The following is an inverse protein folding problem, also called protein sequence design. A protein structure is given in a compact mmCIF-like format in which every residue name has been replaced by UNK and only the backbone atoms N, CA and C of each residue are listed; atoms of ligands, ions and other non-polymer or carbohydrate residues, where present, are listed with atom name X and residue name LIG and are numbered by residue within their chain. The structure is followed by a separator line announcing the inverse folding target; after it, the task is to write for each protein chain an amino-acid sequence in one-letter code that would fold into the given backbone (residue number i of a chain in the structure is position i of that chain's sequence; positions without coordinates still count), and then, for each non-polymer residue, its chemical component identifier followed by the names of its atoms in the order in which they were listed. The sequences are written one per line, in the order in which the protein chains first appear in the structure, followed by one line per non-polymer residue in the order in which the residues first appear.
data_IF_345659605226
#
_entry.id   IF_345659605226
#
_cell.length_a   1.000
_cell.length_b   1.000
_cell.length_c   1.000
_cell.angle_alpha   90.00
_cell.angle_beta   90.00
_cell.angle_gamma   90.00
#
_symmetry.space_group_name_H-M   'P 1'
#
loop_
_entity.id
_entity.type
_entity.pdbx_description
1 polymer ?
#
# COMPACT_ATOMS: atom_id res chain seq x y z
N UNK A 1 -6.45 2.65 12.67
CA UNK A 1 -4.66 2.22 11.51
C UNK A 1 -3.51 3.55 12.44
N UNK A 2 -4.02 4.61 12.98
CA UNK A 2 -3.01 5.49 13.53
C UNK A 2 -3.49 6.00 15.04
N UNK A 3 -4.00 4.67 15.96
CA UNK A 3 -4.33 5.23 17.54
C UNK A 3 -2.78 4.96 18.19
N UNK A 4 -2.51 5.94 18.63
CA UNK A 4 -1.21 6.01 19.39
C UNK A 4 0.26 6.68 18.57
N UNK A 5 -0.21 7.19 17.43
CA UNK A 5 0.78 7.70 16.59
C UNK A 5 0.83 9.13 16.61
N UNK A 6 1.80 9.99 16.53
CA UNK A 6 1.96 11.52 16.43
C UNK A 6 2.39 12.32 15.06
N UNK A 7 1.40 12.38 14.68
CA UNK A 7 1.81 13.32 13.34
C UNK A 7 2.36 14.44 13.38
N UNK A 8 3.37 15.07 13.04
CA UNK A 8 3.65 16.40 12.64
C UNK A 8 3.31 16.88 11.23
N UNK A 9 2.23 18.00 10.97
CA UNK A 9 2.47 18.41 9.58
C UNK A 9 3.02 19.97 9.28
N UNK A 10 4.12 20.46 8.52
CA UNK A 10 4.07 21.52 8.51
C UNK A 10 3.87 22.27 7.05
N UNK A 11 2.78 23.36 8.05
CA UNK A 11 2.38 24.02 6.38
C UNK A 11 2.92 25.40 5.95
N UNK A 12 3.53 25.38 5.23
CA UNK A 12 4.19 26.72 4.28
C UNK A 12 3.16 27.31 3.09
N UNK A 13 3.76 28.32 2.87
CA UNK A 13 3.17 29.19 2.24
C UNK A 13 2.96 29.42 0.71
N UNK A 14 1.37 28.28 0.32
CA UNK A 14 1.29 28.11 -0.77
C UNK A 14 -0.48 27.95 -0.37
N UNK A 15 -0.96 28.35 -1.66
CA UNK A 15 -2.66 28.15 -2.50
C UNK A 15 -2.52 26.95 -1.77
N UNK A 16 -1.96 25.63 -2.08
CA UNK A 16 -2.14 24.05 -1.56
C UNK A 16 -2.55 23.61 -0.74
N UNK A 17 -2.40 24.91 0.69
CA UNK A 17 -2.77 24.37 2.05
C UNK A 17 -4.54 23.69 2.35
N UNK A 18 -4.99 24.52 1.52
CA UNK A 18 -6.47 24.09 1.86
C UNK A 18 -6.64 22.39 1.59
N UNK A 19 -6.11 21.66 0.96
CA UNK A 19 -6.14 20.30 0.95
C UNK A 19 -5.40 19.92 2.07
N UNK A 20 -4.77 20.79 2.79
CA UNK A 20 -3.90 20.01 4.32
C UNK A 20 -4.85 20.20 5.06
N UNK A 21 -6.16 20.25 5.14
CA UNK A 21 -7.17 20.65 6.19
C UNK A 21 -8.15 19.39 6.13
N UNK A 22 -7.96 18.82 4.95
CA UNK A 22 -8.33 17.65 4.32
C UNK A 22 -7.69 16.42 5.01
N UNK A 23 -6.75 16.90 4.72
CA UNK A 23 -5.32 15.37 5.26
C UNK A 23 -5.20 15.49 6.92
N UNK A 24 -5.35 16.82 7.29
CA UNK A 24 -5.21 16.84 8.73
C UNK A 24 -6.73 15.86 9.45
N UNK A 25 -7.73 16.56 8.47
CA UNK A 25 -8.63 15.64 8.99
C UNK A 25 -8.96 13.98 8.86
N UNK A 26 -8.67 13.70 7.63
CA UNK A 26 -8.56 12.00 7.47
C UNK A 26 -7.53 11.66 8.58
N UNK A 27 -6.19 12.11 8.69
CA UNK A 27 -5.37 11.56 9.91
C UNK A 27 -6.24 11.11 11.27
N UNK A 28 -6.92 12.42 11.80
CA UNK A 28 -7.81 12.33 12.72
C UNK A 28 -8.60 11.34 13.24
N UNK A 29 -9.66 11.22 11.86
CA UNK A 29 -10.58 9.76 11.58
C UNK A 29 -9.71 8.64 11.97
N UNK A 30 -8.09 8.21 11.67
CA UNK A 30 -7.60 7.28 12.04
C UNK A 30 -7.32 7.13 13.10
N UNK A 31 -7.28 8.18 13.83
CA UNK A 31 -6.68 8.18 15.05
C UNK A 31 -5.37 8.67 15.83
N UNK A 32 -5.08 9.55 15.01
CA UNK A 32 -3.32 10.17 14.77
C UNK A 32 -3.57 11.18 15.92
N UNK A 33 -2.97 11.49 16.82
CA UNK A 33 -2.90 12.79 17.26
C UNK A 33 -1.85 13.68 16.20
N UNK A 34 -2.94 14.71 15.67
CA UNK A 34 -2.45 15.56 14.73
C UNK A 34 -1.41 16.81 15.03
N UNK A 35 -0.32 17.40 15.09
CA UNK A 35 0.46 18.69 15.55
C UNK A 35 0.22 19.25 13.83
N UNK A 36 0.41 20.80 14.22
CA UNK A 36 0.37 21.30 13.05
C UNK A 36 1.60 22.85 13.07
N UNK A 37 2.64 22.45 12.45
CA UNK A 37 3.71 23.87 12.36
C UNK A 37 3.37 24.40 11.17
N UNK A 38 3.36 25.86 11.53
CA UNK A 38 3.03 26.93 10.06
C UNK A 38 4.01 28.13 10.26
N UNK A 39 4.21 27.93 8.83
CA UNK A 39 5.22 29.25 8.72
C UNK A 39 4.50 30.75 9.16
N UNK A 40 4.88 32.05 8.92
CA UNK A 40 4.38 32.96 8.98
C UNK A 40 3.64 33.31 7.41
N UNK A 41 4.48 32.84 6.93
CA UNK A 41 3.52 33.27 4.86
C UNK A 41 2.54 32.01 4.84
N UNK A 42 2.29 30.88 5.47
CA UNK A 42 1.17 30.38 5.33
C UNK A 42 -0.25 30.81 6.09
N UNK A 43 0.23 31.52 7.17
CA UNK A 43 -1.36 32.53 7.73
C UNK A 43 -1.90 33.30 6.56
N UNK A 44 -1.16 33.84 5.67
CA UNK A 44 -2.02 34.56 4.54
C UNK A 44 -3.24 33.67 3.58
N UNK A 45 -3.09 32.52 3.90
CA UNK A 45 -3.67 31.07 3.08
C UNK A 45 -4.70 29.99 4.03
N UNK A 46 -4.36 30.28 5.24
CA UNK A 46 -5.51 29.46 6.52
C UNK A 46 -5.10 30.30 7.13
N UNK A 47 -6.30 30.23 8.37
CA UNK A 47 -6.17 30.88 9.62
C UNK A 47 -5.92 29.78 10.62
N UNK A 48 -4.86 29.65 11.79
CA UNK A 48 -4.63 28.23 12.56
C UNK A 48 -6.17 27.82 12.82
N UNK A 49 -6.99 28.93 13.24
CA UNK A 49 -8.34 28.19 13.96
C UNK A 49 -8.74 26.92 13.04
N UNK A 50 -8.71 26.99 12.04
CA UNK A 50 -8.66 25.83 10.91
C UNK A 50 -8.34 24.64 11.34
N UNK A 51 -6.86 24.75 11.54
CA UNK A 51 -6.27 23.08 12.02
C UNK A 51 -6.82 23.04 13.55
N UNK A 52 -6.87 24.23 14.28
CA UNK A 52 -6.93 23.86 16.01
C UNK A 52 -8.25 23.25 15.88
N UNK A 53 -9.37 23.71 15.04
CA UNK A 53 -10.71 23.03 15.41
C UNK A 53 -10.52 21.81 15.17
N UNK A 54 -9.72 21.12 13.64
CA UNK A 54 -9.53 20.06 13.27
C UNK A 54 -9.18 18.57 13.86
N UNK A 55 -7.98 19.55 14.75
CA UNK A 55 -6.93 18.63 15.14
C UNK A 55 -6.98 18.61 17.34
N UNK A 56 -7.69 20.05 17.72
CA UNK A 56 -7.83 19.79 18.89
C UNK A 56 -6.85 20.54 19.58
N UNK A 57 -5.51 20.82 18.77
CA UNK A 57 -4.18 21.09 19.22
C UNK A 57 -3.97 22.19 18.74
N UNK A 58 -3.24 23.18 19.33
CA UNK A 58 -3.04 24.74 19.10
C UNK A 58 -2.01 24.33 18.00
N UNK A 59 -1.66 25.57 16.85
CA UNK A 59 -1.10 25.21 16.18
C UNK A 59 0.27 26.13 16.39
N UNK A 60 1.70 25.58 16.04
CA UNK A 60 2.72 25.70 16.26
C UNK A 60 3.31 27.04 15.18
N UNK A 61 3.45 28.18 16.08
CA UNK A 61 3.44 29.22 14.69
C UNK A 61 5.12 29.90 15.41
N UNK A 62 5.09 30.48 16.74
CA UNK A 62 5.77 31.14 17.04
C UNK A 62 7.06 30.40 18.26
N UNK A 63 8.27 30.81 17.97
CA UNK A 63 9.24 29.71 18.83
C UNK A 63 9.46 30.26 20.15
N UNK A 64 8.73 31.62 20.24
CA UNK A 64 9.04 32.30 21.29
C UNK A 64 7.49 32.59 22.65
N UNK A 65 6.35 32.12 21.44
CA UNK A 65 5.06 32.18 22.43
C UNK A 65 5.82 32.01 23.64
N UNK A 66 5.54 32.88 24.87
CA UNK A 66 5.36 32.94 26.48
C UNK A 66 4.21 32.71 26.49
N UNK A 67 3.05 31.81 26.34
CA UNK A 67 1.83 30.76 26.72
C UNK A 67 2.28 29.48 26.63
N UNK A 68 3.22 28.82 27.36
CA UNK A 68 3.65 27.85 27.05
C UNK A 68 3.75 26.92 28.60
N UNK A 69 3.64 25.59 28.62
CA UNK A 69 3.74 25.23 30.10
C UNK A 69 4.95 24.04 30.13
N UNK A 70 6.21 25.18 30.56
CA UNK A 70 6.90 24.70 31.17
C UNK A 70 8.50 23.73 30.12
N UNK A 71 7.64 23.45 28.85
CA UNK A 71 8.35 22.33 28.34
C UNK A 71 9.08 23.42 26.65
N UNK A 72 10.45 23.57 26.10
CA UNK A 72 10.28 23.98 25.15
C UNK A 72 9.54 23.38 23.66
N UNK A 73 8.34 23.54 22.97
CA UNK A 73 7.34 23.43 22.19
C UNK A 73 7.85 22.52 21.07
N UNK A 74 8.96 22.91 20.19
CA UNK A 74 9.63 22.47 19.33
C UNK A 74 10.71 21.20 19.42
N UNK A 75 11.18 21.22 20.89
CA UNK A 75 11.67 19.95 20.86
C UNK A 75 11.13 18.92 21.54
N UNK A 76 9.44 19.19 22.66
CA UNK A 76 8.65 18.32 22.84
C UNK A 76 8.14 17.54 21.96
N UNK A 77 7.44 18.41 20.61
CA UNK A 77 6.69 17.69 19.75
C UNK A 77 7.96 16.93 18.74
N UNK A 78 9.01 17.36 18.23
CA UNK A 78 9.94 17.02 17.83
C UNK A 78 10.13 15.06 18.48
N UNK A 79 10.32 15.16 19.73
CA UNK A 79 10.18 13.95 20.50
C UNK A 79 9.28 13.10 20.34
N UNK A 80 8.12 13.69 19.88
CA UNK A 80 6.95 12.68 20.23
C UNK A 80 6.21 12.18 19.06
N UNK A 81 7.27 13.13 17.53
CA UNK A 81 6.81 13.17 16.36
C UNK A 81 6.90 11.52 15.67
N UNK A 82 5.75 10.54 15.41
CA UNK A 82 6.55 9.43 14.73
C UNK A 82 7.04 10.01 13.27
N UNK A 83 6.48 10.56 12.64
CA UNK A 83 6.44 11.01 11.51
C UNK A 83 6.02 12.73 11.05
N UNK A 84 6.97 13.09 10.34
CA UNK A 84 6.57 14.76 9.80
C UNK A 84 6.50 14.87 8.58
N UNK A 85 5.14 15.04 8.20
CA UNK A 85 5.03 15.87 6.24
C UNK A 85 4.97 17.37 6.67
N UNK A 86 5.96 17.86 5.83
CA UNK A 86 5.84 19.13 5.07
C UNK A 86 5.09 19.24 4.25
N UNK A 87 3.68 19.69 3.69
CA UNK A 87 2.85 20.01 2.80
C UNK A 87 1.95 21.12 3.03
N UNK A 88 1.94 21.94 2.33
CA UNK A 88 2.75 22.11 0.52
C UNK A 88 3.85 22.74 1.04
N UNK A 89 4.86 21.78 0.84
CA UNK A 89 6.17 22.74 0.96
C UNK A 89 6.63 23.58 -0.18
N UNK A 90 7.07 24.60 0.34
CA UNK A 90 7.68 25.84 -0.82
C UNK A 90 8.76 25.66 -0.64
N UNK A 91 9.21 26.57 -2.28
CA UNK A 91 10.83 26.11 -2.82
C UNK A 91 11.39 27.10 -1.44
N UNK A 92 10.85 28.07 -0.77
CA UNK A 92 11.69 28.83 -0.04
C UNK A 92 12.14 27.67 1.69
N UNK A 93 10.72 26.97 2.51
CA UNK A 93 10.85 25.91 3.00
C UNK A 93 11.67 24.84 2.73
N UNK A 94 11.75 24.31 1.79
CA UNK A 94 12.82 23.52 1.18
C UNK A 94 14.43 23.97 1.21
N UNK A 95 14.39 25.34 0.69
CA UNK A 95 15.65 25.46 0.96
C UNK A 95 16.73 26.00 1.98
N UNK A 96 15.62 26.30 2.62
CA UNK A 96 15.99 26.51 4.19
C UNK A 96 16.29 25.09 4.75
N UNK A 97 15.39 24.40 4.47
CA UNK A 97 15.82 22.94 5.30
C UNK A 97 17.14 22.08 4.50
N UNK A 98 17.19 22.69 3.55
CA UNK A 98 18.36 21.98 2.87
C UNK A 98 19.64 22.50 3.18
N UNK A 99 19.43 23.77 3.63
CA UNK A 99 20.94 24.43 4.10
C UNK A 99 20.68 24.82 5.54
N UNK A 100 20.01 23.48 6.75
CA UNK A 100 20.04 24.04 7.85
C UNK A 100 19.77 25.22 8.68
N UNK A 101 19.30 25.62 7.77
CA UNK A 101 18.36 26.93 8.61
C UNK A 101 16.97 26.80 9.53
N UNK A 102 17.27 27.35 10.34
CA UNK A 102 16.06 27.10 11.45
C UNK A 102 15.70 28.21 12.63
N UNK A 103 15.49 29.07 11.50
CA UNK A 103 14.39 30.80 11.73
C UNK A 103 13.07 30.93 11.75
N UNK A 104 12.63 29.81 11.50
CA UNK A 104 11.16 29.65 12.53
C UNK A 104 10.22 28.52 13.07
N UNK A 105 9.78 28.53 13.72
CA UNK A 105 8.86 27.48 14.41
C UNK A 105 8.71 26.01 13.56
N UNK A 106 8.34 25.96 12.14
CA UNK A 106 8.76 24.75 11.37
C UNK A 106 10.11 24.13 11.01
N UNK A 107 11.01 25.15 10.80
CA UNK A 107 12.60 25.10 10.33
C UNK A 107 12.95 24.55 11.74
N UNK A 108 12.68 24.92 12.97
CA UNK A 108 13.35 24.21 13.56
C UNK A 108 12.71 23.65 14.48
N UNK A 109 11.77 22.71 14.38
CA UNK A 109 10.72 21.59 14.99
C UNK A 109 11.55 20.46 14.02
N UNK A 110 11.27 20.78 12.47
CA UNK A 110 12.04 19.79 11.50
C UNK A 110 13.68 19.66 11.65
N UNK A 111 14.46 20.39 12.05
CA UNK A 111 15.42 20.10 12.55
C UNK A 111 15.92 19.34 13.83
N UNK A 112 14.91 19.45 15.02
CA UNK A 112 14.97 18.62 15.54
C UNK A 112 14.59 17.54 15.81
N UNK A 113 13.71 17.12 15.29
CA UNK A 113 13.29 15.81 14.51
C UNK A 113 14.12 14.80 13.96
N UNK A 114 14.11 13.19 14.58
CA UNK A 114 14.15 12.35 14.57
C UNK A 114 14.26 11.05 13.74
N UNK A 115 12.59 11.44 13.69
CA UNK A 115 11.36 10.21 13.04
C UNK A 115 11.73 11.01 11.31
N UNK A 116 11.19 10.24 10.46
CA UNK A 116 10.96 9.84 8.93
C UNK A 116 10.46 11.86 8.69
N UNK A 117 10.93 12.22 7.61
CA UNK A 117 10.90 13.33 7.06
C UNK A 117 10.01 13.22 5.62
N UNK A 118 8.80 13.82 5.51
CA UNK A 118 8.21 13.59 4.04
C UNK A 118 8.16 15.04 3.79
N UNK A 119 8.05 15.22 2.18
CA UNK A 119 8.31 16.45 1.91
C UNK A 119 7.30 16.32 0.39
N UNK A 120 6.42 17.62 0.33
CA UNK A 120 5.22 17.85 -0.71
C UNK A 120 5.41 18.85 -1.37
N UNK A 121 6.50 18.75 -2.62
CA UNK A 121 6.45 20.00 -3.02
C UNK A 121 5.28 20.80 -3.88
N UNK A 122 4.86 22.11 -3.17
CA UNK A 122 3.73 22.92 -4.32
C UNK A 122 4.31 24.23 -4.66
N UNK A 123 4.43 24.26 -5.68
CA UNK A 123 4.92 25.37 -6.52
C UNK A 123 4.62 25.61 -8.11
N UNK A 124 4.85 27.21 -8.18
CA UNK A 124 4.72 27.03 -9.86
C UNK A 124 6.06 26.53 -10.67
N UNK A 125 5.15 25.90 -11.79
CA UNK A 125 6.28 24.64 -12.94
C UNK A 125 7.29 25.35 -12.77
N UNK A 126 8.39 26.50 -13.29
CA UNK A 126 9.36 27.19 -13.40
C UNK A 126 10.17 27.13 -12.25
N UNK A 127 9.51 27.18 -11.36
CA UNK A 127 10.18 27.16 -9.34
C UNK A 127 10.57 25.67 -9.20
N UNK A 128 9.75 24.51 -9.84
CA UNK A 128 10.08 23.46 -9.26
C UNK A 128 11.25 23.11 -10.35
N UNK A 129 11.29 23.50 -11.37
CA UNK A 129 12.60 22.81 -12.47
C UNK A 129 13.57 23.94 -12.50
N UNK A 130 13.31 25.09 -11.61
CA UNK A 130 15.10 25.59 -11.08
C UNK A 130 15.91 25.13 -10.70
N UNK A 131 17.02 24.88 -11.34
CA UNK A 131 18.45 24.34 -10.77
C UNK A 131 18.72 24.33 -9.02
N UNK A 132 18.39 25.09 -8.72
CA UNK A 132 18.61 25.22 -7.54
C UNK A 132 17.97 24.68 -6.61
N UNK A 133 16.63 25.25 -6.96
CA UNK A 133 15.73 24.05 -6.30
C UNK A 133 15.50 22.56 -6.11
N UNK A 134 16.33 21.88 -7.46
CA UNK A 134 15.88 20.83 -7.53
C UNK A 134 17.60 20.20 -6.96
N UNK A 135 18.36 20.70 -7.09
CA UNK A 135 19.83 20.56 -6.33
C UNK A 135 19.51 20.42 -4.83
N UNK A 136 18.39 21.50 -3.99
CA UNK A 136 17.95 21.41 -2.82
C UNK A 136 16.98 19.94 -2.88
N UNK A 137 16.62 19.81 -3.52
CA UNK A 137 15.69 18.72 -3.76
C UNK A 137 16.84 17.46 -3.30
N UNK A 138 17.74 17.04 -4.23
CA UNK A 138 18.61 16.00 -4.74
C UNK A 138 19.16 15.95 -3.23
N UNK A 139 19.90 17.11 -2.68
CA UNK A 139 20.65 17.36 -1.20
C UNK A 139 19.57 16.67 -0.17
N UNK A 140 18.86 16.53 0.38
CA UNK A 140 17.44 16.43 0.86
C UNK A 140 17.02 15.17 1.10
N UNK A 141 17.15 14.58 -0.17
CA UNK A 141 16.74 12.60 -0.80
C UNK A 141 17.75 12.16 -0.14
N UNK A 142 19.35 12.69 -0.25
CA UNK A 142 20.67 12.67 -0.44
C UNK A 142 20.97 11.91 1.69
N UNK A 143 20.13 12.91 2.39
CA UNK A 143 19.91 12.99 4.09
C UNK A 143 18.61 12.07 4.16
N UNK A 144 17.87 11.64 3.42
CA UNK A 144 17.06 10.32 3.87
C UNK A 144 15.53 11.09 3.67
N UNK A 145 15.29 12.31 3.42
CA UNK A 145 14.12 13.06 3.42
C UNK A 145 13.18 12.55 2.58
N UNK A 146 11.99 11.68 2.57
CA UNK A 146 11.10 11.80 1.39
C UNK A 146 10.66 12.69 0.61
N UNK A 147 10.40 12.43 -0.39
CA UNK A 147 10.11 13.40 -1.66
C UNK A 147 8.70 12.84 -2.51
N UNK A 148 7.67 13.63 -1.98
CA UNK A 148 6.38 12.82 -2.50
C UNK A 148 6.82 13.91 -3.85
N UNK A 149 6.49 13.30 -5.32
CA UNK A 149 6.89 13.72 -6.52
C UNK A 149 5.65 14.45 -6.66
N UNK A 150 5.38 15.99 -7.52
CA UNK A 150 4.43 16.39 -7.59
C UNK A 150 3.97 16.14 -9.03
N UNK A 151 2.79 16.14 -9.10
CA UNK A 151 1.63 15.55 -10.03
C UNK A 151 1.51 16.98 -11.24
N UNK A 152 1.69 16.48 -12.36
CA UNK A 152 1.08 17.39 -13.70
C UNK A 152 -0.03 18.11 -13.93
N UNK A 153 -0.39 18.81 -14.11
CA UNK A 153 -1.92 19.35 -13.76
C UNK A 153 -1.45 20.65 -13.90
N UNK A 154 -3.01 21.34 -13.79
CA UNK A 154 -3.70 22.94 -13.85
C UNK A 154 -2.90 23.30 -12.87
N UNK A 155 -2.52 24.42 -12.69
CA UNK A 155 -1.98 25.43 -11.80
C UNK A 155 -2.60 26.40 -11.44
N UNK A 156 -2.66 26.80 -10.32
CA UNK A 156 -3.33 28.07 -9.52
C UNK A 156 -3.37 29.59 -11.03
N UNK A 157 -2.24 29.60 -11.51
CA UNK A 157 -1.79 30.66 -12.83
C UNK A 157 -3.09 30.06 -13.25
N UNK A 158 -3.50 29.09 -14.18
CA UNK A 158 -3.83 28.18 -15.42
C UNK A 158 -3.03 27.61 -16.20
N UNK A 159 -1.89 27.68 -15.82
CA UNK A 159 -0.68 26.85 -16.31
C UNK A 159 -0.75 25.13 -16.56
N UNK A 160 -0.87 24.49 -17.56
CA UNK A 160 -0.33 23.45 -17.21
C UNK A 160 1.11 23.03 -17.10
N UNK A 161 1.54 22.52 -16.29
CA UNK A 161 2.73 22.15 -15.31
C UNK A 161 3.09 21.11 -14.39
N UNK A 162 3.85 20.69 -14.09
CA UNK A 162 4.54 20.03 -12.97
C UNK A 162 4.94 21.16 -11.60
N UNK A 163 4.54 20.20 -10.66
CA UNK A 163 4.51 21.37 -9.00
C UNK A 163 3.23 21.44 -8.32
N UNK A 164 2.45 21.28 -8.75
CA UNK A 164 1.00 20.74 -8.17
C UNK A 164 0.92 20.14 -6.71
N UNK A 165 0.42 19.98 -6.10
CA UNK A 165 0.00 19.07 -5.06
C UNK A 165 -0.32 18.25 -5.28
N UNK A 166 0.21 17.07 -5.15
CA UNK A 166 -0.83 15.31 -4.91
C UNK A 166 -2.33 15.37 -4.70
N UNK A 167 -3.13 14.65 -4.39
CA UNK A 167 -4.23 14.69 -3.32
C UNK A 167 -3.70 14.32 -1.93
N UNK A 168 -4.99 14.01 -1.17
CA UNK A 168 -5.01 14.14 0.37
C UNK A 168 -5.04 12.77 0.38
N UNK A 169 -4.81 11.71 -0.77
CA UNK A 169 -5.50 10.04 -0.51
C UNK A 169 -3.77 9.60 -0.56
N UNK A 170 -3.28 10.34 -1.49
CA UNK A 170 -1.58 9.99 -1.84
C UNK A 170 -0.57 10.27 -1.06
N UNK A 171 -0.57 11.85 0.19
CA UNK A 171 0.03 12.01 0.65
C UNK A 171 -0.46 11.38 2.16
N UNK A 172 -1.80 10.95 2.46
CA UNK A 172 -2.24 9.89 3.46
C UNK A 172 -1.22 8.66 3.56
N UNK A 173 -1.04 8.14 2.14
CA UNK A 173 -0.49 6.54 1.77
C UNK A 173 0.79 7.06 2.17
N UNK A 174 1.87 8.27 2.19
CA UNK A 174 2.85 8.25 2.68
C UNK A 174 3.40 7.95 3.85
N UNK A 175 2.08 8.81 4.41
CA UNK A 175 1.74 8.93 6.24
C UNK A 175 2.10 7.53 6.63
N UNK A 176 1.02 6.89 6.18
CA UNK A 176 0.80 5.80 6.72
C UNK A 176 1.85 4.41 6.08
N UNK A 177 2.25 4.96 5.21
CA UNK A 177 3.31 3.88 5.30
C UNK A 177 4.63 3.73 6.44
N UNK A 178 4.80 5.06 6.83
CA UNK A 178 6.17 5.04 7.13
C UNK A 178 5.45 5.02 9.13
N UNK A 179 4.23 5.56 9.69
CA UNK A 179 3.84 5.45 10.69
C UNK A 179 2.61 4.14 11.19
N UNK A 180 2.01 3.96 10.10
CA UNK A 180 0.14 2.73 10.62
C UNK A 180 1.10 1.62 10.92
N UNK A 181 2.12 0.91 10.78
CA UNK A 181 2.41 -0.40 11.61
C UNK A 181 4.07 -0.61 12.01
N UNK A 182 4.10 -1.45 13.02
CA UNK A 182 5.83 -1.86 12.92
C UNK A 182 6.24 -2.38 11.79
N UNK A 183 7.89 -2.46 11.54
CA UNK A 183 8.22 -2.53 10.51
C UNK A 183 8.71 -4.38 10.75
N UNK A 184 7.57 -4.95 11.16
CA UNK A 184 8.22 -6.59 11.46
C UNK A 184 8.53 -7.10 10.62
N UNK A 185 8.35 -6.97 8.78
CA UNK A 185 8.36 -7.23 7.97
C UNK A 185 9.80 -6.97 7.40
N UNK A 186 9.98 -6.31 7.54
CA UNK A 186 11.40 -5.35 7.17
C UNK A 186 12.34 -6.41 6.76
N UNK A 187 12.96 -6.12 5.20
CA UNK A 187 13.95 -7.20 4.71
C UNK A 187 13.28 -8.19 3.86
N UNK A 188 12.18 -8.53 4.22
CA UNK A 188 11.61 -9.26 3.54
C UNK A 188 10.86 -9.62 2.68
N UNK A 189 11.11 -9.91 1.39
CA UNK A 189 10.32 -10.16 0.00
C UNK A 189 9.19 -11.13 -0.36
N UNK A 190 8.15 -10.17 -0.99
CA UNK A 190 6.80 -11.07 -0.24
C UNK A 190 6.11 -10.86 -1.95
N UNK A 191 5.93 -11.98 -1.99
CA UNK A 191 5.28 -12.20 -4.04
C UNK A 191 3.97 -12.76 -3.45
N UNK A 192 3.15 -12.33 -3.85
CA UNK A 192 1.65 -12.13 -4.12
C UNK A 192 1.05 -11.99 -5.81
N UNK A 193 0.48 -13.22 -5.47
CA UNK A 193 -0.36 -13.22 -7.34
C UNK A 193 -2.10 -12.24 -6.68
N UNK A 194 -2.72 -11.47 -7.60
CA UNK A 194 -3.92 -11.19 -7.54
C UNK A 194 -4.85 -11.17 -8.74
N UNK A 195 -5.92 -10.77 -8.60
CA UNK A 195 -7.05 -10.56 -9.87
C UNK A 195 -7.50 -12.37 -10.46
N UNK A 196 -7.98 -12.40 -11.41
CA UNK A 196 -8.44 -13.42 -12.46
C UNK A 196 -7.63 -13.04 -13.43
N UNK A 197 -7.65 -14.62 -14.00
CA UNK A 197 -6.83 -14.85 -15.22
C UNK A 197 -8.07 -14.81 -16.56
N UNK A 198 -7.55 -14.46 -17.54
CA UNK A 198 -8.18 -14.66 -18.72
C UNK A 198 -7.56 -14.95 -19.88
N UNK A 199 -8.56 -16.14 -20.42
CA UNK A 199 -7.78 -17.35 -21.25
C UNK A 199 -8.39 -16.59 -22.57
N UNK A 200 -7.73 -16.42 -23.28
CA UNK A 200 -8.37 -16.09 -24.52
C UNK A 200 -9.34 -17.02 -25.76
N UNK A 201 -10.10 -16.84 -25.72
CA UNK A 201 -10.66 -17.29 -26.91
C UNK A 201 -10.52 -17.36 -28.50
N UNK A 202 -10.76 -15.48 -28.58
CA UNK A 202 -10.51 -15.09 -29.61
C UNK A 202 -10.02 -13.59 -29.39
N UNK A 203 -9.58 -12.46 -30.29
CA UNK A 203 -9.18 -11.55 -29.53
C UNK A 203 -10.00 -10.64 -29.10
N UNK A 204 -11.70 -11.03 -28.81
CA UNK A 204 -12.06 -10.63 -28.37
C UNK A 204 -13.23 -11.08 -27.09
N UNK A 205 -13.29 -12.38 -27.30
CA UNK A 205 -13.87 -13.03 -26.16
C UNK A 205 -12.53 -13.56 -25.14
N UNK A 206 -13.11 -13.95 -24.04
CA UNK A 206 -12.17 -14.83 -23.27
C UNK A 206 -13.46 -15.65 -21.74
N UNK A 207 -12.52 -17.01 -21.38
CA UNK A 207 -13.10 -17.66 -20.04
C UNK A 207 -12.49 -16.40 -18.80
N UNK A 208 -13.13 -16.79 -17.36
CA UNK A 208 -12.52 -15.71 -17.06
C UNK A 208 -12.67 -16.05 -15.52
N UNK A 209 -12.39 -16.15 -14.00
CA UNK A 209 -13.32 -16.20 -13.13
C UNK A 209 -13.77 -15.09 -12.36
N UNK A 210 -14.60 -14.59 -11.05
CA UNK A 210 -15.12 -14.15 -10.53
C UNK A 210 -14.40 -13.35 -9.49
N UNK A 211 -13.31 -12.91 -9.85
CA UNK A 211 -12.43 -12.54 -8.40
C UNK A 211 -12.54 -10.66 -9.10
N UNK A 212 -12.33 -9.85 -8.18
CA UNK A 212 -12.01 -8.33 -7.83
C UNK A 212 -10.55 -8.12 -7.95
N UNK A 213 -9.52 -8.87 -7.38
CA UNK A 213 -8.34 -8.74 -7.18
C UNK A 213 -8.08 -8.31 -5.63
N UNK A 214 -9.08 -7.33 -4.80
CA UNK A 214 -9.06 -6.88 -3.75
C UNK A 214 -8.63 -7.63 -2.49
N UNK A 215 -8.61 -9.34 -2.22
CA UNK A 215 -7.87 -9.62 -1.66
C UNK A 215 -6.08 -9.60 -1.37
N UNK A 216 -5.88 -10.10 -2.52
CA UNK A 216 -4.16 -10.22 -2.98
C UNK A 216 -3.95 -8.59 -2.67
N UNK A 217 -4.35 -7.81 -3.57
CA UNK A 217 -4.21 -6.21 -2.95
C UNK A 217 -4.24 -5.80 -1.37
N UNK A 218 -4.83 -6.46 -0.65
CA UNK A 218 -5.30 -6.12 0.92
C UNK A 218 -3.96 -6.62 1.50
N UNK A 219 -3.64 -7.99 0.96
CA UNK A 219 -2.57 -8.45 1.59
C UNK A 219 -1.05 -7.89 1.11
N UNK A 220 -1.26 -7.27 -0.34
CA UNK A 220 0.18 -6.50 -0.63
C UNK A 220 -0.02 -4.97 0.07
N UNK A 221 -0.77 -4.68 0.45
CA UNK A 221 -0.88 -3.52 1.12
C UNK A 221 -0.78 -3.95 2.24
N UNK A 222 -0.97 -4.46 3.27
CA UNK A 222 -0.77 -5.02 4.59
C UNK A 222 0.87 -4.99 4.95
N UNK A 223 1.55 -6.17 3.71
CA UNK A 223 2.72 -6.67 3.82
C UNK A 223 3.57 -5.38 3.84
N UNK A 224 3.56 -4.56 2.47
CA UNK A 224 4.46 -2.83 2.28
C UNK A 224 4.15 -2.45 3.63
N UNK A 225 2.96 -2.26 3.94
CA UNK A 225 3.12 -1.64 5.49
C UNK A 225 3.66 -1.70 7.02
N UNK A 226 4.05 -3.01 6.82
CA UNK A 226 4.56 -3.56 7.75
C UNK A 226 6.13 -3.99 7.35
N UNK A 227 6.31 -3.21 6.33
CA UNK A 227 8.27 -2.90 5.69
C UNK A 227 8.54 -3.66 4.85
N UNK A 228 7.75 -5.02 3.97
CA UNK A 228 8.20 -5.81 3.31
C UNK A 228 8.43 -5.12 1.89
N UNK A 229 9.67 -5.77 1.31
CA UNK A 229 9.31 -5.77 0.11
C UNK A 229 8.68 -6.56 -1.18
N UNK A 230 7.35 -5.78 -1.82
CA UNK A 230 6.01 -6.57 -1.81
C UNK A 230 5.93 -6.42 -3.69
N UNK A 231 5.88 -7.78 -4.62
CA UNK A 231 5.82 -8.21 -6.09
C UNK A 231 4.66 -8.59 -5.92
N UNK A 232 3.72 -8.04 -7.14
CA UNK A 232 2.21 -8.24 -7.15
C UNK A 232 2.58 -8.97 -8.25
N UNK A 233 2.07 -9.85 -8.70
CA UNK A 233 1.92 -10.54 -9.92
C UNK A 233 0.35 -10.70 -10.17
N UNK A 234 -0.14 -9.41 -11.01
CA UNK A 234 -1.50 -8.79 -11.14
C UNK A 234 -2.21 -9.40 -12.27
N UNK A 235 -3.11 -10.21 -12.88
CA UNK A 235 -3.99 -10.92 -13.35
C UNK A 235 -5.23 -9.05 -13.85
N UNK A 236 -6.47 -9.41 -14.13
CA UNK A 236 -7.50 -8.85 -14.20
C UNK A 236 -8.00 -8.39 -12.89
N UNK A 237 -7.91 -6.94 -12.35
CA UNK A 237 -8.36 -6.50 -11.80
C UNK A 237 -9.94 -5.12 -11.42
N UNK A 238 -10.76 -5.59 -10.41
CA UNK A 238 -11.64 -4.23 -10.46
C UNK A 238 -10.95 -2.99 -9.43
N UNK A 239 -10.15 -3.02 -8.85
CA UNK A 239 -9.45 -2.08 -8.08
C UNK A 239 -8.00 -1.59 -8.51
N UNK A 240 -7.62 -0.61 -8.08
CA UNK A 240 -6.01 -0.13 -8.21
C UNK A 240 -5.13 -0.89 -7.36
N UNK A 241 -4.06 -0.81 -7.55
CA UNK A 241 -3.06 -1.56 -7.25
C UNK A 241 -2.93 -0.43 -6.06
N UNK A 242 -2.23 -1.15 -4.59
CA UNK A 242 -1.84 -0.51 -3.46
C UNK A 242 -0.63 0.39 -4.12
N UNK A 243 -0.47 1.80 -3.14
CA UNK A 243 1.04 2.26 -3.73
C UNK A 243 2.23 1.68 -2.99
N UNK A 244 3.52 1.83 -3.52
CA UNK A 244 4.70 1.47 -2.93
C UNK A 244 4.52 -0.42 -3.30
N UNK A 245 4.35 -0.47 -4.32
CA UNK A 245 4.81 -2.31 -4.47
C UNK A 245 4.74 -2.33 -5.75
N UNK A 246 5.40 -3.40 -5.99
CA UNK A 246 5.84 -3.67 -7.28
C UNK A 246 4.67 -4.31 -8.57
N UNK A 247 4.24 -4.05 -9.35
CA UNK A 247 3.34 -4.98 -10.30
C UNK A 247 3.68 -5.45 -11.49
N UNK A 248 3.17 -6.53 -11.62
CA UNK A 248 3.57 -7.25 -12.37
C UNK A 248 2.37 -7.77 -13.57
N UNK A 249 2.19 -7.17 -14.51
CA UNK A 249 0.88 -7.04 -15.30
C UNK A 249 1.18 -8.51 -15.99
N UNK A 250 -0.02 -8.96 -15.79
CA UNK A 250 -0.45 -10.58 -16.71
C UNK A 250 -1.25 -10.65 -16.94
N UNK A 251 -1.98 -11.75 -17.97
CA UNK A 251 -2.80 -11.85 -18.58
C UNK A 251 -3.80 -13.37 -18.38
N UNK A 252 -3.34 -14.53 -19.13
CA UNK A 252 -3.25 -15.76 -18.65
C UNK A 252 -2.73 -16.08 -17.56
N UNK A 253 -3.42 -17.83 -17.29
CA UNK A 253 -2.42 -18.47 -16.48
C UNK A 253 -0.90 -19.06 -17.11
N UNK A 254 -0.95 -18.90 -17.83
CA UNK A 254 0.49 -19.21 -18.12
C UNK A 254 1.59 -17.81 -17.72
N UNK A 255 1.31 -16.78 -18.38
CA UNK A 255 1.65 -15.79 -18.15
C UNK A 255 1.87 -15.48 -16.55
N UNK A 256 1.36 -15.45 -15.76
CA UNK A 256 1.51 -15.61 -14.39
C UNK A 256 2.34 -16.70 -13.28
N UNK A 257 1.71 -18.28 -14.25
CA UNK A 257 2.81 -19.04 -14.29
C UNK A 257 4.24 -18.55 -14.32
N UNK A 258 4.88 -18.05 -15.18
CA UNK A 258 5.87 -17.92 -15.57
C UNK A 258 6.73 -16.95 -14.90
N UNK A 259 5.68 -15.54 -14.80
CA UNK A 259 5.81 -14.31 -13.47
C UNK A 259 6.45 -15.09 -12.20
N UNK A 260 5.30 -16.14 -12.21
CA UNK A 260 5.83 -16.19 -10.38
C UNK A 260 6.96 -17.03 -10.18
N UNK A 261 7.38 -18.25 -11.06
CA UNK A 261 8.76 -18.65 -11.40
C UNK A 261 9.47 -18.04 -11.70
N UNK A 262 9.69 -17.28 -12.29
CA UNK A 262 11.11 -15.89 -12.54
C UNK A 262 11.47 -15.17 -10.83
N UNK A 263 10.30 -15.58 -9.89
CA UNK A 263 10.40 -14.50 -8.59
C UNK A 263 10.38 -15.64 -7.57
N UNK A 264 10.36 -17.04 -7.73
CA UNK A 264 9.90 -17.59 -6.45
C UNK A 264 11.03 -17.39 -5.45
N UNK A 265 12.53 -18.09 -6.08
CA UNK A 265 13.60 -17.77 -5.87
C UNK A 265 14.07 -17.06 -4.77
N UNK A 266 13.43 -15.70 -5.06
CA UNK A 266 14.16 -14.47 -4.34
C UNK A 266 13.03 -14.20 -2.89
N UNK A 267 11.79 -14.82 -2.73
CA UNK A 267 10.70 -14.95 -2.30
C UNK A 267 10.71 -15.35 -1.10
N UNK A 268 10.47 -14.40 0.34
CA UNK A 268 10.78 -15.48 1.51
C UNK A 268 9.24 -16.01 1.42
N UNK A 269 8.10 -15.00 1.46
CA UNK A 269 6.67 -15.31 1.58
C UNK A 269 6.02 -15.44 -0.02
N UNK A 270 5.52 -16.26 -0.12
CA UNK A 270 4.31 -16.65 -1.66
C UNK A 270 3.03 -16.84 -1.21
N UNK A 271 2.19 -15.70 -1.39
CA UNK A 271 1.01 -15.79 -1.43
C UNK A 271 -0.11 -16.02 -2.22
N UNK A 272 -0.68 -17.08 -2.78
CA UNK A 272 -1.45 -17.35 -3.85
C UNK A 272 -2.42 -17.12 -3.73
N UNK A 273 -3.47 -15.63 -4.31
CA UNK A 273 -4.52 -15.16 -3.54
C UNK A 273 -5.42 -15.24 -5.22
N UNK A 274 -4.78 -15.03 -5.83
CA UNK A 274 -5.15 -14.76 -7.63
C UNK A 274 -6.27 -16.08 -7.82
N UNK A 275 -7.38 -15.49 -8.92
CA UNK A 275 -8.43 -16.92 -9.01
C UNK A 275 -7.87 -16.89 -10.49
N UNK A 276 -7.04 -18.18 -10.95
CA UNK A 276 -6.45 -18.59 -11.60
C UNK A 276 -7.22 -19.91 -12.49
N UNK A 277 -7.67 -19.78 -13.71
CA UNK A 277 -8.29 -20.71 -14.35
C UNK A 277 -7.74 -22.03 -14.45
N UNK A 278 -8.12 -22.99 -14.41
CA UNK A 278 -7.95 -24.64 -14.42
C UNK A 278 -7.82 -25.09 -15.65
N UNK A 279 -8.44 -24.50 -16.80
CA UNK A 279 -8.75 -24.74 -18.04
C UNK A 279 -8.37 -23.32 -18.95
N UNK A 280 -7.52 -23.18 -19.79
CA UNK A 280 -7.78 -23.00 -21.06
C UNK A 280 -8.15 -22.93 -23.03
N UNK A 281 -8.46 -22.23 -23.40
CA UNK A 281 -8.59 -23.04 -24.86
C UNK A 281 -7.38 -23.51 -25.57
N UNK A 282 -7.68 -24.77 -25.93
CA UNK A 282 -6.51 -25.27 -26.60
C UNK A 282 -6.10 -25.11 -27.70
N UNK A 283 -6.42 -23.78 -28.91
CA UNK A 283 -6.14 -22.65 -29.19
C UNK A 283 -7.06 -21.41 -29.43
N UNK A 284 -6.10 -20.25 -29.29
CA UNK A 284 -7.13 -19.06 -29.74
C UNK A 284 -7.19 -18.96 -31.19
N UNK A 285 -8.17 -18.34 -31.25
CA UNK A 285 -8.38 -17.92 -32.59
C UNK A 285 -7.76 -16.85 -32.69
N UNK A 286 -7.06 -16.25 -34.23
CA UNK A 286 -6.22 -15.24 -34.62
C UNK A 286 -7.52 -14.18 -34.88
N UNK A 287 -8.86 -14.54 -35.45
CA UNK A 287 -9.51 -13.65 -35.31
C UNK A 287 -10.82 -13.96 -34.69
N UNK A 288 -11.69 -12.69 -34.89
CA UNK A 288 -12.96 -12.68 -34.34
C UNK A 288 -14.09 -13.84 -34.47
N UNK A 289 -14.14 -15.17 -33.81
CA UNK A 289 -15.40 -16.22 -34.02
C UNK A 289 -16.83 -15.94 -34.55
N UNK A 290 -16.96 -15.94 -35.88
CA UNK A 290 -18.33 -15.38 -36.70
C UNK A 290 -19.27 -16.34 -36.11
N UNK A 291 -20.79 -15.90 -35.94
CA UNK A 291 -21.54 -16.59 -35.78
C UNK A 291 -21.85 -17.60 -36.61
N UNK A 292 -22.39 -18.79 -36.38
CA UNK A 292 -22.44 -19.64 -37.59
C UNK A 292 -24.30 -20.05 -36.80
N UNK A 293 -24.60 -20.60 -37.79
CA UNK A 293 -25.94 -21.33 -37.21
C UNK A 293 -25.53 -22.88 -36.58
N UNK A 294 -25.93 -22.85 -35.34
CA UNK A 294 -25.49 -24.01 -34.29
C UNK A 294 -24.67 -23.30 -33.24
N UNK A 295 -25.08 -24.40 -31.92
CA UNK A 295 -24.26 -24.47 -30.80
C UNK A 295 -22.64 -24.25 -31.06
N UNK A 296 -21.68 -23.68 -30.59
CA UNK A 296 -20.64 -22.95 -30.63
C UNK A 296 -19.79 -24.38 -29.33
N UNK A 297 -19.04 -25.38 -29.32
CA UNK A 297 -18.20 -25.81 -28.56
C UNK A 297 -16.85 -25.32 -28.67
N UNK A 298 -16.37 -25.30 -26.98
CA UNK A 298 -14.59 -24.69 -27.68
C UNK A 298 -13.64 -26.02 -26.52
N UNK A 299 -12.48 -26.89 -27.15
CA UNK A 299 -11.65 -27.43 -26.60
C UNK A 299 -10.85 -26.98 -25.73
N UNK A 300 -10.81 -27.41 -24.19
CA UNK A 300 -10.33 -26.89 -23.30
C UNK A 300 -9.36 -27.88 -23.09
N UNK A 301 -8.05 -26.90 -22.73
CA UNK A 301 -6.67 -27.92 -21.91
C UNK A 301 -6.37 -27.54 -20.36
N UNK A 302 -6.16 -28.20 -19.54
CA UNK A 302 -5.38 -28.00 -18.34
C UNK A 302 -4.36 -26.69 -18.24
N UNK A 303 -4.37 -26.07 -17.18
CA UNK A 303 -3.28 -25.17 -17.40
C UNK A 303 -2.28 -25.68 -16.07
N UNK A 304 -1.33 -25.28 -16.06
CA UNK A 304 -0.12 -25.22 -15.31
C UNK A 304 -0.32 -24.81 -13.72
N UNK A 305 -0.38 -25.68 -12.81
CA UNK A 305 -0.89 -25.77 -11.35
C UNK A 305 0.17 -24.82 -10.93
N UNK A 306 0.09 -23.64 -10.65
CA UNK A 306 1.09 -22.79 -9.98
C UNK A 306 1.17 -22.80 -8.12
N UNK A 307 0.06 -23.14 -7.50
CA UNK A 307 0.21 -23.55 -6.00
C UNK A 307 1.43 -25.15 -6.02
N UNK A 308 0.70 -25.84 -6.79
CA UNK A 308 1.61 -27.15 -6.87
C UNK A 308 3.18 -26.88 -7.17
N UNK A 309 3.28 -26.31 -8.11
CA UNK A 309 4.80 -25.85 -8.71
C UNK A 309 5.26 -24.92 -7.56
N UNK A 310 5.12 -24.05 -6.76
CA UNK A 310 5.36 -23.40 -5.85
C UNK A 310 5.99 -24.30 -4.75
N UNK A 311 4.78 -25.38 -3.99
CA UNK A 311 5.06 -26.35 -3.08
C UNK A 311 6.01 -27.33 -3.69
N UNK A 312 6.76 -27.27 -4.54
CA UNK A 312 7.39 -28.35 -4.92
C UNK A 312 8.32 -27.76 -5.74
N UNK A 313 8.96 -26.41 -5.56
CA UNK A 313 10.31 -26.14 -6.13
C UNK A 313 10.86 -24.68 -4.83
N UNK A 314 10.11 -24.66 -3.71
CA UNK A 314 9.96 -23.56 -2.94
C UNK A 314 11.36 -23.99 -2.25
N UNK A 315 12.14 -22.72 -1.57
CA UNK A 315 13.66 -23.38 -0.67
C UNK A 315 13.02 -23.07 0.43
N UNK A 316 14.24 -23.53 1.58
CA UNK A 316 14.08 -23.73 3.05
C UNK A 316 13.80 -22.27 3.31
N UNK A 317 13.05 -22.49 4.41
CA UNK A 317 12.79 -21.29 5.35
C UNK A 317 11.59 -20.32 4.36
N UNK A 318 11.19 -20.40 3.26
CA UNK A 318 9.94 -20.00 2.40
C UNK A 318 8.83 -20.38 2.97
N UNK A 319 8.18 -19.26 3.05
CA UNK A 319 6.35 -19.48 3.51
C UNK A 319 5.71 -19.70 2.32
N UNK A 320 4.79 -20.67 2.14
CA UNK A 320 3.54 -20.48 1.39
C UNK A 320 2.00 -20.73 1.88
N UNK A 321 1.52 -19.77 1.41
CA UNK A 321 0.41 -19.38 1.59
C UNK A 321 -0.85 -19.76 0.06
N UNK A 322 -1.39 -20.26 0.64
CA UNK A 322 -2.73 -20.46 -1.17
C UNK A 322 -4.20 -20.22 -0.25
N UNK A 323 -5.12 -20.10 -1.32
CA UNK A 323 -6.37 -19.72 -0.86
C UNK A 323 -6.91 -20.73 -1.72
N UNK A 324 -8.37 -21.52 -1.09
CA UNK A 324 -9.07 -21.94 -1.11
C UNK A 324 -10.64 -21.63 -1.67
N UNK A 325 -11.23 -21.90 -2.82
CA UNK A 325 -12.80 -21.51 -2.27
C UNK A 325 -13.62 -23.06 -2.72
N UNK A 326 -14.28 -23.13 -2.26
CA UNK A 326 -14.91 -24.12 -1.83
C UNK A 326 -16.30 -23.77 -1.50
N UNK A 327 -17.34 -24.76 -2.15
CA UNK A 327 -18.61 -25.03 -1.63
C UNK A 327 -19.61 -26.05 -1.13
N UNK A 328 -19.04 -26.85 -0.65
CA UNK A 328 -19.18 -28.00 0.29
C UNK A 328 -17.80 -28.76 1.19
N UNK A 329 -17.87 -29.08 2.08
CA UNK A 329 -16.64 -29.87 3.01
C UNK A 329 -15.45 -28.98 2.72
N UNK A 330 -15.29 -27.53 3.07
CA UNK A 330 -14.54 -26.53 2.99
C UNK A 330 -13.26 -27.08 4.14
N UNK A 331 -13.37 -27.19 4.87
CA UNK A 331 -12.15 -27.65 5.88
C UNK A 331 -11.55 -29.22 4.96
N UNK A 332 -12.35 -30.03 4.63
CA UNK A 332 -12.14 -31.13 4.44
C UNK A 332 -10.97 -31.29 3.29
N UNK A 333 -12.00 -30.07 2.20
CA UNK A 333 -11.20 -30.42 0.71
C UNK A 333 -9.75 -29.38 0.67
N UNK A 334 -10.15 -28.29 1.63
CA UNK A 334 -8.97 -27.60 1.86
C UNK A 334 -7.43 -28.06 2.77
N UNK A 335 -7.49 -29.03 3.81
CA UNK A 335 -6.99 -29.76 3.91
C UNK A 335 -6.00 -31.16 3.01
N UNK A 336 -6.44 -31.20 2.29
CA UNK A 336 -6.36 -32.18 1.20
C UNK A 336 -5.45 -31.36 -0.06
N UNK A 337 -5.78 -30.21 -0.13
CA UNK A 337 -5.33 -28.84 -0.74
C UNK A 337 -4.00 -28.77 -0.42
N UNK A 338 -3.85 -28.40 1.49
CA UNK A 338 -2.90 -27.78 2.03
C UNK A 338 -1.37 -28.76 1.88
N UNK A 339 -2.36 -30.43 1.70
CA UNK A 339 -0.88 -31.56 1.44
C UNK A 339 -0.54 -31.60 0.24
N UNK A 340 -1.61 -31.90 -0.31
CA UNK A 340 -1.24 -32.28 -2.42
C UNK A 340 -0.69 -30.81 -2.67
N UNK A 341 -0.55 -30.03 -2.17
CA UNK A 341 0.46 -28.37 -3.03
C UNK A 341 0.99 -28.07 -1.98
N UNK A 342 1.30 -28.87 -0.63
CA UNK A 342 2.54 -28.55 0.01
C UNK A 342 3.07 -27.10 0.41
N UNK A 343 2.02 -26.70 0.86
CA UNK A 343 1.89 -25.30 1.04
C UNK A 343 1.82 -25.52 2.67
N UNK A 344 2.01 -24.08 3.41
CA UNK A 344 2.28 -23.97 5.08
C UNK A 344 0.77 -23.83 5.19
N UNK A 345 -0.12 -22.96 4.74
CA UNK A 345 -0.95 -22.63 5.14
C UNK A 345 -2.06 -22.61 4.02
N UNK A 346 -3.24 -22.73 4.02
CA UNK A 346 -4.34 -22.45 3.26
C UNK A 346 -5.46 -21.36 3.93
N UNK A 347 -5.81 -20.78 3.04
CA UNK A 347 -7.03 -19.58 3.25
C UNK A 347 -8.19 -20.29 2.36
N UNK A 348 -9.16 -20.72 3.42
CA UNK A 348 -10.11 -21.40 2.71
C UNK A 348 -11.14 -20.04 2.80
N UNK A 349 -12.13 -19.59 2.39
CA UNK A 349 -13.23 -18.92 1.90
C UNK A 349 -14.41 -19.90 1.75
N UNK A 350 -15.96 -19.32 2.42
CA UNK A 350 -17.11 -19.93 2.31
C UNK A 350 -17.78 -19.19 1.06
N UNK A 351 -18.64 -19.47 -0.06
CA UNK A 351 -18.66 -18.58 -0.83
C UNK A 351 -20.31 -18.39 -0.37
N UNK A 352 -20.91 -18.99 0.72
CA UNK A 352 -22.59 -19.42 1.16
C UNK A 352 -22.64 -18.41 2.09
N UNK A 353 -21.59 -17.77 2.49
CA UNK A 353 -22.12 -16.72 3.89
C UNK A 353 -22.03 -15.59 3.65
N UNK A 354 -23.20 -14.45 4.06
CA UNK A 354 -23.27 -13.16 3.61
C UNK A 354 -22.11 -12.14 3.78
N UNK A 355 -21.69 -11.49 3.25
CA UNK A 355 -20.12 -10.45 3.64
C UNK A 355 -18.74 -11.23 3.11
N UNK A 356 -19.07 -12.57 3.36
CA UNK A 356 -17.79 -13.09 2.66
C UNK A 356 -17.99 -13.51 0.68
N UNK A 357 -17.04 -13.27 0.07
CA UNK A 357 -16.73 -13.53 -1.39
C UNK A 357 -16.40 -12.43 -2.29
N UNK A 358 -16.28 -12.78 -3.24
CA UNK A 358 -15.66 -11.51 -4.70
C UNK A 358 -16.41 -10.48 -4.41
N UNK A 359 -15.92 -9.66 -5.08
CA UNK A 359 -16.65 -7.86 -5.00
C UNK A 359 -16.55 -7.41 -3.05
N UNK A 360 -16.88 -7.52 -2.39
CA UNK A 360 -17.42 -7.45 -0.97
C UNK A 360 -15.56 -7.05 -0.50
N UNK A 361 -15.68 -5.67 0.76
CA UNK A 361 -14.78 -5.23 1.37
C UNK A 361 -14.80 -6.00 2.59
N UNK A 362 -15.26 -7.22 2.85
CA UNK A 362 -15.03 -7.82 3.77
C UNK A 362 -15.05 -9.25 3.39
N UNK A 363 -14.58 -10.02 4.24
CA UNK A 363 -14.38 -11.35 4.49
C UNK A 363 -14.37 -12.39 5.71
N UNK A 364 -14.65 -13.87 5.34
CA UNK A 364 -14.51 -14.88 6.50
C UNK A 364 -13.67 -15.64 5.90
N UNK A 365 -12.81 -16.01 6.59
CA UNK A 365 -11.36 -16.46 6.62
C UNK A 365 -11.24 -17.79 7.27
N UNK A 366 -11.54 -19.34 6.74
CA UNK A 366 -10.86 -20.21 7.74
C UNK A 366 -8.99 -20.15 7.49
N UNK A 367 -8.51 -20.16 8.11
CA UNK A 367 -6.61 -20.23 8.23
C UNK A 367 -6.38 -21.87 8.42
N UNK A 368 -6.11 -22.98 7.49
CA UNK A 368 -5.52 -23.82 7.94
C UNK A 368 -4.16 -24.34 7.64
N UNK A 369 -3.93 -25.06 8.94
CA UNK A 369 -2.47 -25.83 8.87
C UNK A 369 -2.53 -26.69 9.18
N UNK A 370 -0.98 -27.85 9.16
CA UNK A 370 -1.02 -29.10 9.51
C UNK A 370 -1.49 -29.06 10.91
N UNK A 371 -1.38 -28.82 11.39
CA UNK A 371 -1.63 -28.61 13.41
C UNK A 371 -3.17 -27.91 13.63
N UNK A 372 -3.70 -26.75 12.62
CA UNK A 372 -4.90 -26.22 13.62
C UNK A 372 -5.58 -25.65 12.62
N UNK A 373 -6.90 -25.71 12.45
CA UNK A 373 -7.71 -24.75 11.93
C UNK A 373 -8.31 -23.51 12.27
N UNK A 374 -8.46 -21.88 12.16
CA UNK A 374 -8.51 -21.18 12.65
C UNK A 374 -9.52 -20.54 11.99
N UNK A 375 -11.04 -20.54 12.28
CA UNK A 375 -12.09 -19.76 11.88
C UNK A 375 -11.73 -18.22 12.61
N UNK A 376 -12.36 -17.52 11.38
CA UNK A 376 -11.88 -15.88 11.52
C UNK A 376 -13.45 -15.46 11.75
N UNK A 377 -13.63 -14.74 12.56
CA UNK A 377 -15.56 -13.54 12.56
C UNK A 377 -14.71 -12.82 11.35
N UNK A 378 -16.32 -12.27 10.78
CA UNK A 378 -16.26 -11.58 9.35
C UNK A 378 -15.49 -10.02 9.95
N UNK A 379 -14.34 -9.89 9.04
CA UNK A 379 -13.99 -8.79 8.99
C UNK A 379 -12.82 -8.07 7.59
N UNK A 380 -12.56 -6.94 8.17
CA UNK A 380 -12.24 -6.33 6.64
C UNK A 380 -10.81 -7.23 5.66
N UNK A 381 -11.07 -7.23 4.59
CA UNK A 381 -10.08 -7.78 3.94
C UNK A 381 -8.30 -7.41 4.35
N UNK A 382 -8.11 -6.34 4.69
CA UNK A 382 -7.24 -5.76 5.65
C UNK A 382 -6.63 -6.44 6.67
N UNK A 383 -7.87 -6.29 7.59
CA UNK A 383 -7.14 -7.14 8.92
C UNK A 383 -7.54 -8.41 8.99
N UNK A 384 -8.11 -9.14 8.08
CA UNK A 384 -7.84 -10.25 7.72
C UNK A 384 -6.14 -10.45 7.21
N UNK A 385 -6.05 -9.69 5.84
CA UNK A 385 -4.74 -10.08 5.35
C UNK A 385 -3.41 -9.70 6.20
N UNK A 386 -3.83 -8.85 7.52
CA UNK A 386 -2.88 -8.66 8.81
C UNK A 386 -2.44 -10.17 9.43
N UNK A 387 -3.79 -10.73 9.57
CA UNK A 387 -3.88 -11.83 10.56
C UNK A 387 -3.08 -13.20 10.37
N UNK A 388 -3.34 -13.04 8.80
CA UNK A 388 -2.48 -14.05 7.78
C UNK A 388 -0.76 -13.73 7.55
N UNK A 389 -0.43 -12.57 7.74
CA UNK A 389 1.04 -12.26 7.63
C UNK A 389 1.71 -12.40 9.09
N UNK A 390 0.65 -12.46 10.11
CA UNK A 390 1.01 -12.64 11.26
C UNK A 390 1.35 -13.88 11.60
N UNK A 391 0.33 -14.71 10.62
CA UNK A 391 0.76 -16.21 10.86
C UNK A 391 1.79 -17.00 9.75
N UNK A 392 2.29 -16.14 8.99
CA UNK A 392 3.39 -16.33 8.49
C UNK A 392 4.89 -16.12 8.60
N UNK A 393 4.69 -14.79 9.49
CA UNK A 393 5.57 -14.41 10.44
C UNK A 393 5.85 -15.38 11.22
N UNK A 394 5.46 -15.96 12.05
CA UNK A 394 5.54 -16.94 13.35
C UNK A 394 5.89 -17.87 12.20
N UNK A 395 5.84 -18.60 11.33
CA UNK A 395 6.03 -20.26 11.00
C UNK A 395 7.55 -19.69 10.17
N UNK A 396 7.83 -18.30 9.90
CA UNK A 396 9.39 -18.35 9.67
C UNK A 396 9.80 -18.54 10.56
N UNK A 397 9.69 -17.66 11.89
CA UNK A 397 10.47 -17.88 12.73
C UNK A 397 10.67 -18.90 13.04
N UNK A 398 9.63 -20.17 13.18
CA UNK A 398 9.81 -21.57 13.67
C UNK A 398 10.88 -22.06 12.70
N UNK A 399 10.83 -21.76 11.42
CA UNK A 399 11.96 -22.48 10.32
C UNK A 399 12.85 -22.21 10.70
N UNK A 400 13.35 -20.73 10.55
CA UNK A 400 14.26 -20.23 11.37
C UNK A 400 15.45 -20.88 12.53
N UNK A 401 14.61 -21.54 13.64
CA UNK A 401 14.74 -22.18 14.51
C UNK A 401 15.35 -23.66 14.47
N UNK A 402 14.90 -24.27 13.72
CA UNK A 402 15.23 -25.66 13.08
C UNK A 402 16.59 -25.58 12.20
N UNK A 403 17.27 -24.75 11.85
CA UNK A 403 18.87 -24.88 11.40
C UNK A 403 19.49 -24.55 12.74
#
# INVERSE_FOLDING_TARGET
MLKGKTVLLGVTGSIAVYKICNLARMLTKLGAEVHVAMTPNSLNFVHPLTFETLTQHKCLIDTFDRNFEYSVEHVSIAKKADVVMIAPASANVIGKIASGIADDMLTTTVMACTCKKIIAPAMNHNMYHNPIVQDNIRKLKKFGYEIVEPVRGMLANRDIGDGKLPDEETLLEYILREAAFEKDLAGKKVLVTAGATRESIDPVRFITNHSSGKMGFALARAAMLRGADVTVVAAHTDVEPPMFVNVVPVKSAADMFSAVKERLDESDFVIKAAAVADYTPVQCADNKIKKSDGDMSIPLKRTEDILKYIGEHRHFGQVVCGFSMETENVIGNSRKKLESKKCDMICANSIKEKGAGFGTDTNIITIITSGRCDELEIMSKFDAANIILDKMAEMSCQKGEEK
#
